data_IF_325895286671
#
_entry.id   IF_325895286671
#
_cell.length_a   1.000
_cell.length_b   1.000
_cell.length_c   1.000
_cell.angle_alpha   90.00
_cell.angle_beta   90.00
_cell.angle_gamma   90.00
#
_symmetry.space_group_name_H-M   'P 1'
#
loop_
_entity.id
_entity.type
_entity.pdbx_description
1 polymer ?
#
# COMPACT_ATOMS: atom_id res chain seq x y z
N UNK A 1 0.06 -13.88 -4.97
CA UNK A 1 -1.18 -13.20 -3.57
C UNK A 1 -0.37 -11.87 -4.15
N UNK A 2 -1.55 -10.50 -4.20
CA UNK A 2 -1.17 -9.38 -4.13
C UNK A 2 -0.53 -8.72 -3.36
N UNK A 3 0.21 -8.00 -3.80
CA UNK A 3 1.73 -7.01 -2.78
C UNK A 3 1.80 -5.73 -2.96
N UNK A 4 2.06 -4.67 -2.49
CA UNK A 4 2.64 -3.68 -2.31
C UNK A 4 4.11 -3.48 -2.46
N UNK A 5 4.84 -3.09 -3.36
CA UNK A 5 6.45 -2.65 -2.57
C UNK A 5 6.53 -1.03 -2.10
N UNK A 6 6.78 -0.95 -1.09
CA UNK A 6 7.43 -0.35 -0.03
C UNK A 6 8.25 0.48 0.05
N UNK A 7 9.14 0.78 -0.82
CA UNK A 7 10.20 1.37 -0.98
C UNK A 7 10.72 1.81 -2.90
N UNK A 8 10.90 2.86 -2.91
CA UNK A 8 12.05 2.91 -3.99
C UNK A 8 13.32 2.11 -4.19
N UNK A 9 13.27 1.33 -5.07
CA UNK A 9 14.09 0.25 -5.65
C UNK A 9 14.64 0.56 -7.07
N UNK A 10 14.27 0.62 -7.60
CA UNK A 10 14.59 1.47 -9.04
C UNK A 10 13.51 2.10 -9.61
N UNK A 11 13.60 3.65 -9.75
CA UNK A 11 12.66 4.54 -10.08
C UNK A 11 12.74 4.50 -11.25
N UNK A 12 13.47 4.28 -12.11
CA UNK A 12 13.58 4.71 -13.62
C UNK A 12 12.75 3.38 -14.40
N UNK A 13 13.36 2.08 -13.58
CA UNK A 13 12.63 1.11 -13.99
C UNK A 13 11.51 0.82 -13.88
N UNK A 14 10.46 1.85 -12.67
CA UNK A 14 9.05 1.56 -12.27
C UNK A 14 8.52 0.53 -11.44
N UNK A 15 10.16 0.12 -10.33
CA UNK A 15 9.79 0.05 -9.01
C UNK A 15 10.16 1.15 -7.81
N UNK A 16 8.75 1.87 -7.80
CA UNK A 16 8.76 2.35 -6.95
C UNK A 16 7.76 2.29 -6.04
N UNK A 17 7.77 3.02 -4.56
CA UNK A 17 6.79 3.20 -3.43
C UNK A 17 5.69 2.92 -3.79
N UNK A 18 4.47 2.30 -3.60
CA UNK A 18 3.44 1.80 -3.97
C UNK A 18 3.17 1.06 -4.73
N UNK A 19 4.04 0.72 -6.31
CA UNK A 19 3.35 -0.37 -7.18
C UNK A 19 3.20 -1.76 -6.44
N UNK A 20 1.79 -1.57 -7.44
CA UNK A 20 0.96 -2.82 -7.31
C UNK A 20 1.80 -3.98 -7.98
N UNK A 21 2.22 -5.32 -7.53
CA UNK A 21 2.63 -6.54 -8.29
C UNK A 21 1.89 -7.90 -7.69
N UNK A 22 2.22 -8.96 -8.38
CA UNK A 22 1.93 -10.61 -7.24
C UNK A 22 3.02 -11.08 -6.80
N UNK A 23 3.17 -11.17 -6.00
CA UNK A 23 4.06 -11.97 -4.98
C UNK A 23 3.88 -13.81 -5.61
N UNK A 24 4.45 -14.38 -6.31
CA UNK A 24 4.79 -16.11 -7.22
C UNK A 24 5.45 -16.51 -5.83
N UNK A 25 6.76 -16.29 -5.41
CA UNK A 25 7.71 -17.13 -5.13
C UNK A 25 8.41 -16.74 -3.90
N UNK A 26 8.40 -17.14 -2.99
CA UNK A 26 10.20 -16.45 -1.87
C UNK A 26 11.31 -17.90 -2.27
N UNK A 27 12.22 -16.66 -2.48
CA UNK A 27 13.65 -17.86 -2.36
C UNK A 27 14.37 -17.76 -1.22
N UNK A 28 14.78 -18.83 -0.77
CA UNK A 28 15.65 -18.70 0.61
C UNK A 28 16.12 -19.99 1.16
N UNK A 29 16.78 -20.09 1.61
CA UNK A 29 17.96 -21.80 1.61
C UNK A 29 17.16 -22.48 3.01
N UNK A 30 17.53 -23.78 1.86
CA UNK A 30 16.45 -24.77 3.03
C UNK A 30 17.37 -24.98 4.52
N UNK A 31 17.96 -24.72 4.55
CA UNK A 31 18.59 -24.83 6.03
C UNK A 31 17.88 -23.41 7.23
N UNK A 32 17.17 -22.62 6.33
CA UNK A 32 16.83 -21.38 6.50
C UNK A 32 14.84 -21.59 6.92
N UNK A 33 14.62 -22.82 6.86
CA UNK A 33 13.22 -23.41 7.24
C UNK A 33 13.30 -24.03 8.64
N UNK A 34 12.56 -23.03 9.70
CA UNK A 34 12.20 -23.99 10.99
C UNK A 34 10.73 -24.81 10.83
N UNK A 35 11.46 -26.20 11.37
CA UNK A 35 10.24 -27.28 11.61
C UNK A 35 9.45 -27.45 12.81
N UNK A 36 10.27 -26.74 13.93
CA UNK A 36 9.96 -27.05 15.65
C UNK A 36 8.80 -26.25 15.56
N UNK A 37 8.46 -25.12 14.75
CA UNK A 37 7.52 -24.10 15.70
C UNK A 37 6.15 -24.55 14.99
N UNK A 38 5.71 -25.56 15.30
CA UNK A 38 3.89 -25.88 14.62
C UNK A 38 3.36 -25.51 16.17
N UNK A 39 2.92 -23.86 16.63
CA UNK A 39 1.78 -23.67 16.60
C UNK A 39 0.52 -24.20 16.10
N UNK A 40 -0.39 -24.99 17.24
CA UNK A 40 -1.43 -25.48 16.63
C UNK A 40 -2.46 -24.58 15.90
N UNK A 41 -2.36 -23.08 15.53
CA UNK A 41 -3.12 -22.28 15.18
C UNK A 41 -2.61 -22.09 13.29
N UNK A 42 -1.48 -22.80 12.86
CA UNK A 42 -1.77 -22.85 11.57
C UNK A 42 -1.38 -24.29 10.87
N UNK A 43 -1.73 -23.88 9.48
CA UNK A 43 -1.92 -24.69 8.82
C UNK A 43 -1.03 -25.86 8.62
N UNK A 44 -0.73 -27.02 9.01
CA UNK A 44 0.21 -27.77 8.46
C UNK A 44 1.25 -27.86 7.19
N UNK A 45 1.03 -26.92 6.36
CA UNK A 45 1.30 -26.64 5.16
C UNK A 45 2.19 -25.04 5.33
N UNK A 46 2.44 -24.74 6.57
CA UNK A 46 2.87 -23.16 6.89
C UNK A 46 4.06 -23.50 7.07
N UNK A 47 5.33 -22.70 6.37
CA UNK A 47 6.74 -23.13 6.54
C UNK A 47 7.17 -21.41 6.88
N UNK A 48 7.98 -21.64 8.25
CA UNK A 48 8.85 -20.27 9.14
C UNK A 48 9.85 -20.50 8.03
N UNK A 49 10.26 -19.17 7.28
CA UNK A 49 12.02 -19.11 7.21
C UNK A 49 12.44 -17.67 7.82
N UNK A 50 13.34 -18.01 7.84
CA UNK A 50 14.37 -16.81 8.76
C UNK A 50 14.94 -16.51 8.03
N UNK A 51 15.44 -16.90 7.29
CA UNK A 51 16.26 -16.43 5.95
C UNK A 51 16.07 -16.18 4.74
N UNK A 52 15.01 -15.29 4.02
CA UNK A 52 14.90 -15.31 2.71
C UNK A 52 16.00 -14.40 2.05
N UNK A 53 16.18 -14.84 0.54
CA UNK A 53 16.61 -14.55 -0.10
C UNK A 53 16.43 -13.03 -0.71
N UNK A 54 15.46 -13.36 -1.71
CA UNK A 54 14.51 -12.19 -2.40
C UNK A 54 12.99 -13.13 -2.35
N UNK A 55 12.46 -12.11 -3.15
CA UNK A 55 10.65 -12.66 -3.12
C UNK A 55 10.70 -12.22 -4.59
N UNK A 56 10.20 -13.07 -5.57
CA UNK A 56 9.70 -12.94 -7.20
C UNK A 56 8.42 -12.51 -6.99
N UNK A 57 8.31 -11.15 -7.80
CA UNK A 57 7.51 -10.71 -7.76
C UNK A 57 6.88 -10.03 -9.81
N UNK A 58 5.82 -10.26 -9.46
CA UNK A 58 5.32 -10.20 -11.33
C UNK A 58 4.76 -8.58 -10.79
N UNK A 59 5.60 -7.72 -12.12
CA UNK A 59 5.22 -6.22 -11.78
C UNK A 59 4.74 -5.85 -13.35
N UNK A 60 3.19 -5.87 -13.34
CA UNK A 60 2.93 -5.53 -15.09
C UNK A 60 3.58 -4.43 -15.46
N UNK A 61 3.72 -3.14 -14.73
CA UNK A 61 4.03 -2.09 -15.07
C UNK A 61 5.23 -1.27 -15.47
N UNK A 62 6.00 -2.72 -14.82
CA UNK A 62 7.90 -2.62 -15.04
C UNK A 62 8.02 -1.77 -16.54
N UNK A 63 9.21 -1.09 -16.68
CA UNK A 63 10.06 -1.25 -17.78
C UNK A 63 11.04 -1.64 -17.64
N UNK A 64 11.09 -2.64 -16.96
CA UNK A 64 12.14 -3.68 -17.01
C UNK A 64 12.31 -5.21 -18.32
N UNK A 65 12.82 -4.85 -19.29
CA UNK A 65 13.04 -5.49 -20.55
C UNK A 65 13.72 -6.22 -20.09
N UNK A 66 14.55 -6.55 -19.32
CA UNK A 66 15.63 -7.55 -19.04
C UNK A 66 14.89 -9.07 -18.89
N UNK A 67 14.80 -9.72 -19.84
CA UNK A 67 14.91 -11.36 -19.96
C UNK A 67 16.47 -11.55 -19.14
N UNK A 68 16.14 -11.13 -17.84
CA UNK A 68 17.22 -12.28 -16.52
C UNK A 68 17.08 -13.45 -17.10
N UNK A 69 18.37 -14.14 -17.88
CA UNK A 69 18.05 -15.16 -18.78
C UNK A 69 17.40 -16.62 -18.72
N UNK A 70 17.04 -16.59 -17.77
CA UNK A 70 16.33 -17.55 -16.85
C UNK A 70 14.53 -17.08 -16.51
N UNK A 71 14.37 -16.35 -16.22
CA UNK A 71 13.02 -15.46 -15.49
C UNK A 71 12.13 -15.60 -16.65
N UNK A 72 10.80 -15.71 -16.75
CA UNK A 72 9.87 -14.86 -16.99
C UNK A 72 9.74 -13.59 -17.37
N UNK A 73 9.63 -12.77 -18.92
CA UNK A 73 9.13 -11.80 -18.49
C UNK A 73 8.33 -11.03 -17.35
N UNK A 74 8.52 -9.58 -17.07
CA UNK A 74 7.94 -9.09 -15.95
C UNK A 74 7.87 -9.86 -14.48
N UNK A 75 8.89 -10.81 -14.22
CA UNK A 75 9.37 -11.64 -12.98
C UNK A 75 10.49 -10.83 -12.26
N UNK A 76 10.17 -10.39 -11.38
CA UNK A 76 11.31 -9.13 -10.68
C UNK A 76 11.89 -10.18 -9.28
N UNK A 77 12.95 -10.32 -9.25
CA UNK A 77 13.76 -10.38 -7.80
C UNK A 77 13.78 -9.42 -7.14
N UNK A 78 12.92 -9.54 -5.79
CA UNK A 78 12.73 -8.33 -5.15
C UNK A 78 13.80 -8.81 -3.75
N UNK A 79 14.60 -7.98 -3.45
CA UNK A 79 15.62 -8.66 -2.76
C UNK A 79 15.18 -7.67 -1.23
N UNK A 80 15.67 -9.15 0.35
CA UNK A 80 15.76 -8.39 1.11
C UNK A 80 16.74 -7.10 1.52
N UNK A 81 15.54 -5.94 2.30
CA UNK A 81 16.56 -4.90 2.41
C UNK A 81 16.48 -4.87 3.75
N UNK A 82 17.63 -3.27 4.11
CA UNK A 82 18.13 -3.21 5.30
C UNK A 82 17.56 -1.84 5.82
N UNK A 83 16.38 -1.00 6.49
CA UNK A 83 16.34 -0.28 7.18
C UNK A 83 16.63 0.00 8.42
N UNK A 84 16.88 1.10 8.33
CA UNK A 84 16.78 1.78 9.66
C UNK A 84 16.02 2.33 10.64
N UNK A 85 15.78 2.61 11.55
CA UNK A 85 14.82 3.38 12.47
C UNK A 85 15.14 4.03 13.49
N UNK A 86 15.09 5.28 13.93
CA UNK A 86 15.38 6.12 14.80
C UNK A 86 14.66 6.37 15.41
N UNK A 87 14.54 5.99 16.67
CA UNK A 87 13.50 6.60 17.84
C UNK A 87 13.76 7.51 18.63
N UNK A 88 13.58 7.86 18.90
CA UNK A 88 13.90 9.29 20.53
C UNK A 88 13.05 8.59 21.59
N UNK A 89 13.67 7.67 22.64
CA UNK A 89 13.27 7.20 23.71
C UNK A 89 12.58 8.45 24.61
N UNK A 90 13.50 9.37 24.67
CA UNK A 90 12.32 10.99 25.18
C UNK A 90 11.19 10.96 24.86
N UNK A 91 10.86 10.61 23.49
CA UNK A 91 9.25 11.10 23.12
C UNK A 91 8.22 9.48 23.41
N UNK A 92 9.31 8.57 23.69
CA UNK A 92 8.13 7.47 24.53
C UNK A 92 8.04 7.43 26.03
N UNK A 93 8.91 8.38 26.65
CA UNK A 93 8.26 7.90 28.07
C UNK A 93 7.74 9.41 28.77
N UNK A 94 7.02 8.64 29.44
CA UNK A 94 5.94 9.59 30.77
C UNK A 94 6.77 11.22 31.16
N UNK A 95 5.85 12.35 30.44
CA UNK A 95 6.28 13.30 31.50
C UNK A 95 7.31 13.38 31.93
N UNK A 96 6.94 13.16 33.42
CA UNK A 96 7.33 13.32 34.49
C UNK A 96 9.05 11.99 34.92
N UNK A 97 8.57 11.54 33.91
CA UNK A 97 10.35 10.33 33.90
C UNK A 97 11.69 11.01 32.62
N UNK A 98 10.80 12.33 31.53
CA UNK A 98 11.80 12.98 31.02
C UNK A 98 13.50 13.21 31.47
N UNK A 99 14.26 13.06 30.81
CA UNK A 99 15.61 12.86 31.44
C UNK A 99 15.28 14.52 31.67
N UNK A 100 16.55 15.15 32.66
CA UNK A 100 16.91 16.67 32.71
C UNK A 100 17.78 17.56 32.15
N UNK A 101 18.42 16.11 31.01
CA UNK A 101 19.82 16.00 30.40
C UNK A 101 19.38 16.34 29.22
N UNK A 102 19.62 17.36 28.09
CA UNK A 102 19.73 17.41 26.82
C UNK A 102 20.35 16.31 25.56
N UNK A 103 20.59 15.10 26.22
CA UNK A 103 21.11 14.42 25.13
C UNK A 103 20.12 13.56 25.27
N UNK A 104 19.83 13.74 23.75
CA UNK A 104 18.69 13.02 23.09
C UNK A 104 19.17 11.04 23.18
N UNK A 105 18.38 10.68 23.77
CA UNK A 105 18.31 9.44 23.86
C UNK A 105 17.68 7.92 22.94
N UNK A 106 18.78 8.81 21.68
CA UNK A 106 18.14 7.90 20.10
C UNK A 106 18.81 6.71 20.11
N UNK A 107 17.47 5.35 20.41
CA UNK A 107 17.29 4.41 19.70
C UNK A 107 17.49 4.00 18.74
N UNK A 108 18.96 2.83 17.55
CA UNK A 108 18.66 3.00 16.15
C UNK A 108 18.35 1.37 16.33
N UNK A 109 17.38 1.51 15.52
CA UNK A 109 16.85 -0.05 15.05
C UNK A 109 16.75 -0.15 14.16
N UNK A 110 17.69 -1.63 13.55
CA UNK A 110 17.99 -2.30 11.99
C UNK A 110 16.64 -3.27 11.73
N UNK A 111 16.18 -3.16 11.15
CA UNK A 111 15.03 -4.64 10.67
C UNK A 111 15.95 -4.58 8.90
N UNK A 112 16.00 -5.96 8.56
CA UNK A 112 16.19 -6.85 7.73
C UNK A 112 15.04 -7.35 6.76
N UNK A 113 14.03 -7.11 6.16
CA UNK A 113 12.76 -7.34 5.55
C UNK A 113 12.75 -6.86 4.38
N UNK A 114 11.47 -8.08 3.31
CA UNK A 114 11.24 -7.88 2.27
C UNK A 114 10.49 -6.21 2.40
N UNK A 115 10.47 -5.74 1.42
CA UNK A 115 10.26 -4.66 0.82
C UNK A 115 8.63 -4.34 0.61
N UNK A 116 7.90 -5.51 0.85
CA UNK A 116 6.51 -6.14 0.86
C UNK A 116 5.45 -6.10 1.66
N UNK A 117 4.36 -5.43 1.18
CA UNK A 117 3.21 -5.68 2.33
C UNK A 117 2.57 -6.18 1.38
N UNK A 118 1.32 -7.56 1.83
CA UNK A 118 0.02 -8.08 1.15
C UNK A 118 -0.67 -6.52 0.86
N UNK A 119 -1.28 -7.02 -0.11
CA UNK A 119 -2.27 -5.89 -0.91
C UNK A 119 -3.68 -6.48 -0.83
N UNK A 120 -4.25 -6.69 -0.37
CA UNK A 120 -6.01 -7.32 -0.23
C UNK A 120 -6.57 -6.70 -0.01
N UNK A 121 -5.97 -5.44 1.47
CA UNK A 121 -6.38 -3.95 1.81
C UNK A 121 -5.46 -3.42 1.89
N UNK A 122 -5.68 -1.73 1.39
CA UNK A 122 -4.67 -1.24 2.11
C UNK A 122 -5.82 0.03 2.71
N UNK A 123 -4.56 0.93 3.48
CA UNK A 123 -5.46 2.20 4.46
C UNK A 123 -5.58 3.34 3.06
N UNK A 124 -6.50 4.51 3.23
CA UNK A 124 -7.02 5.45 2.42
C UNK A 124 -5.80 6.69 2.20
N UNK A 125 -4.61 6.56 2.97
CA UNK A 125 -3.49 7.23 3.16
C UNK A 125 -2.65 6.23 1.96
N UNK A 126 -2.27 5.00 2.06
CA UNK A 126 -1.52 3.94 1.02
C UNK A 126 -2.27 4.25 -0.19
N UNK A 127 -3.12 4.03 -0.45
CA UNK A 127 -4.15 4.31 -1.72
C UNK A 127 -3.96 5.18 -2.52
N UNK A 128 -3.46 6.87 -2.06
CA UNK A 128 -3.33 8.19 -2.17
C UNK A 128 -2.64 7.90 -3.93
N UNK A 129 -2.63 8.40 -4.84
CA UNK A 129 -2.00 8.71 -5.91
C UNK A 129 -2.75 7.61 -6.75
N UNK A 130 -3.11 6.37 -6.23
CA UNK A 130 -3.81 4.89 -7.25
C UNK A 130 -4.67 5.41 -7.83
N UNK A 131 -5.02 4.55 -8.78
CA UNK A 131 -6.35 3.81 -9.43
C UNK A 131 -6.30 2.30 -9.15
N UNK A 132 -7.53 2.47 -9.00
CA UNK A 132 -7.96 0.88 -8.44
C UNK A 132 -9.01 0.86 -8.99
N UNK A 133 -9.47 -0.05 -9.98
CA UNK A 133 -10.27 -0.97 -11.20
C UNK A 133 -11.45 -1.30 -10.40
N UNK A 134 -11.48 -2.09 -9.06
CA UNK A 134 -12.50 -2.87 -8.51
C UNK A 134 -11.99 -2.87 -7.07
N UNK A 135 -12.55 -2.14 -5.84
CA UNK A 135 -12.41 -2.14 -4.58
C UNK A 135 -13.57 -1.88 -3.94
N UNK A 136 -13.56 -2.38 -2.83
CA UNK A 136 -14.64 -2.78 -1.48
C UNK A 136 -14.11 -1.35 -0.53
N UNK A 137 -14.71 -0.48 -0.58
CA UNK A 137 -14.46 0.86 0.46
C UNK A 137 -15.18 0.59 1.71
N UNK A 138 -14.12 0.27 2.92
CA UNK A 138 -15.64 0.74 3.86
C UNK A 138 -15.10 1.87 4.28
N UNK A 139 -16.27 2.25 4.60
CA UNK A 139 -16.74 3.98 5.10
C UNK A 139 -17.34 4.03 6.72
N UNK A 140 -16.20 3.17 7.46
CA UNK A 140 -16.74 3.02 8.81
C UNK A 140 -15.80 4.21 9.22
N UNK A 141 -15.82 5.15 9.62
CA UNK A 141 -14.79 5.98 10.10
C UNK A 141 -14.89 6.18 11.64
N UNK A 142 -13.42 5.97 12.53
CA UNK A 142 -13.20 6.05 13.71
C UNK A 142 -13.69 7.20 14.03
N UNK A 143 -14.62 7.32 14.90
CA UNK A 143 -15.46 8.51 15.30
C UNK A 143 -16.11 9.59 14.81
N UNK A 144 -16.64 10.61 14.90
CA UNK A 144 -17.98 11.72 14.83
C UNK A 144 -17.65 12.75 13.73
N UNK A 145 -16.36 12.72 13.70
CA UNK A 145 -15.45 13.49 12.74
C UNK A 145 -15.55 13.18 11.37
N UNK A 146 -16.63 13.83 10.44
CA UNK A 146 -16.93 13.69 9.43
C UNK A 146 -15.39 14.64 8.73
N UNK A 147 -14.34 13.73 8.26
CA UNK A 147 -13.56 14.39 7.66
C UNK A 147 -14.11 13.79 6.21
N UNK A 148 -14.62 14.80 5.55
CA UNK A 148 -14.92 14.71 4.25
C UNK A 148 -13.56 14.39 3.15
N UNK A 149 -12.42 14.45 3.64
CA UNK A 149 -11.09 13.84 2.84
C UNK A 149 -11.34 12.69 3.17
N UNK A 150 -11.44 12.05 4.47
CA UNK A 150 -11.54 10.33 4.64
C UNK A 150 -12.02 9.58 3.66
N UNK A 151 -13.34 10.20 3.55
CA UNK A 151 -14.91 9.48 2.36
C UNK A 151 -14.16 10.15 0.65
N UNK A 152 -13.74 11.48 0.38
CA UNK A 152 -13.56 11.57 -1.19
C UNK A 152 -12.41 11.52 -1.72
N UNK A 153 -10.95 10.86 -1.01
CA UNK A 153 -9.80 10.12 -1.18
C UNK A 153 -9.94 8.98 -1.44
N UNK A 154 -10.98 7.87 -1.07
CA UNK A 154 -10.95 6.41 -1.43
C UNK A 154 -11.59 6.52 -2.58
N UNK A 155 -12.73 7.40 -2.57
CA UNK A 155 -14.03 7.43 -3.23
C UNK A 155 -13.29 7.50 -5.14
N UNK A 156 -12.42 8.56 -4.85
CA UNK A 156 -12.11 8.93 -5.83
C UNK A 156 -10.61 8.13 -6.81
N UNK A 157 -10.36 7.24 -6.02
CA UNK A 157 -9.70 6.19 -6.64
C UNK A 157 -10.24 5.12 -7.33
N UNK A 158 -11.64 5.01 -7.73
CA UNK A 158 -12.07 4.17 -9.07
C UNK A 158 -13.18 5.09 -10.04
N UNK A 159 -12.41 4.36 -10.94
CA UNK A 159 -12.40 5.20 -12.28
C UNK A 159 -14.07 5.44 -12.52
N UNK A 160 -14.93 4.28 -12.42
CA UNK A 160 -16.49 3.55 -12.36
C UNK A 160 -16.71 3.48 -11.39
N UNK A 161 -18.04 4.39 -10.73
CA UNK A 161 -18.97 3.36 -10.06
C UNK A 161 -20.14 3.60 -10.63
N UNK A 162 -20.99 2.31 -10.63
CA UNK A 162 -21.86 1.87 -11.00
C UNK A 162 -23.29 2.84 -10.20
N UNK A 163 -23.69 3.70 -10.69
CA UNK A 163 -24.79 4.49 -10.11
C UNK A 163 -25.93 3.40 -9.92
N UNK A 164 -26.87 3.44 -9.19
CA UNK A 164 -28.19 2.82 -8.98
C UNK A 164 -29.26 3.49 -9.73
N UNK A 165 -29.99 3.16 -9.86
CA UNK A 165 -31.14 4.07 -10.89
C UNK A 165 -31.83 5.40 -10.31
N UNK A 166 -31.71 5.53 -8.49
CA UNK A 166 -32.17 6.93 -8.39
C UNK A 166 -30.62 7.78 -8.33
N UNK A 167 -29.51 7.50 -8.52
CA UNK A 167 -28.38 8.25 -8.70
C UNK A 167 -28.27 8.64 -9.74
N UNK A 168 -28.66 7.91 -11.13
CA UNK A 168 -28.79 8.39 -12.51
C UNK A 168 -30.14 9.26 -12.47
N UNK A 169 -30.67 9.15 -12.05
CA UNK A 169 -32.08 10.25 -12.20
C UNK A 169 -31.48 11.45 -11.89
N UNK A 170 -30.65 11.58 -10.80
CA UNK A 170 -30.49 12.89 -9.80
C UNK A 170 -29.24 13.31 -10.91
N UNK A 171 -28.37 12.70 -11.24
CA UNK A 171 -27.47 13.20 -12.58
C UNK A 171 -27.95 13.97 -13.49
N UNK A 172 -28.86 13.16 -13.95
CA UNK A 172 -29.62 13.96 -15.16
C UNK A 172 -30.49 14.69 -15.03
N UNK A 173 -31.15 15.35 -13.39
CA UNK A 173 -31.58 16.23 -13.21
C UNK A 173 -30.48 17.58 -12.95
N UNK A 174 -29.31 17.13 -11.89
CA UNK A 174 -28.31 17.79 -12.24
C UNK A 174 -27.68 18.95 -13.74
N UNK A 175 -27.64 18.00 -14.40
CA UNK A 175 -27.37 17.92 -15.60
C UNK A 175 -27.71 19.31 -16.60
N UNK A 176 -29.29 18.80 -16.18
CA UNK A 176 -30.60 19.72 -16.78
C UNK A 176 -30.87 20.95 -16.08
N UNK A 177 -29.84 21.06 -14.49
CA UNK A 177 -30.38 22.06 -13.74
C UNK A 177 -28.74 23.22 -14.60
N UNK A 178 -27.59 22.62 -14.55
CA UNK A 178 -26.70 22.74 -15.10
C UNK A 178 -26.45 23.41 -16.49
N UNK A 179 -27.43 22.78 -17.38
CA UNK A 179 -27.88 23.38 -18.65
C UNK A 179 -28.80 24.70 -19.02
N UNK A 180 -30.02 24.92 -18.28
CA UNK A 180 -30.52 25.86 -17.55
C UNK A 180 -30.01 26.78 -17.28
N UNK A 181 -28.98 26.40 -16.22
CA UNK A 181 -28.38 27.81 -15.53
C UNK A 181 -27.52 28.27 -16.71
N UNK A 182 -26.58 27.86 -17.38
CA UNK A 182 -25.66 28.27 -18.38
C UNK A 182 -26.54 29.18 -19.60
N UNK A 183 -27.71 28.98 -19.80
CA UNK A 183 -28.80 29.56 -20.68
C UNK A 183 -29.23 30.87 -20.54
N UNK A 184 -29.70 30.83 -19.18
CA UNK A 184 -29.65 31.98 -18.03
C UNK A 184 -28.53 33.33 -18.02
N UNK A 185 -27.75 32.39 -17.83
CA UNK A 185 -26.36 33.55 -17.41
C UNK A 185 -25.54 33.54 -18.18
N UNK A 186 -25.73 33.67 -19.54
CA UNK A 186 -24.47 32.98 -20.70
C UNK A 186 -23.18 34.15 -20.57
N UNK A 187 -23.61 35.69 -19.49
CA UNK A 187 -22.29 36.57 -19.65
C UNK A 187 -21.93 36.54 -18.36
N UNK A 188 -21.74 35.33 -17.52
CA UNK A 188 -20.65 35.15 -16.23
C UNK A 188 -20.35 33.84 -16.38
N UNK A 189 -19.96 33.42 -17.87
CA UNK A 189 -19.14 32.21 -17.92
C UNK A 189 -18.20 32.66 -19.18
#
# INVERSE_FOLDING_TARGET
MPVILTQNIAIELGLINGVNGIFRQLVYQEDSVSTDIISEEFSKNARYVHRPLYALVEISKSTIECNLEQLQPKLIPIPVMEQTFRVDIGDMLPKDKKPKSNRKTLLSIKRRALPLVPAYCITTHKSQGQTLNKVVIDLKLPNETDDIAAVYVPLSRVLLIKPSKSQLTEIERLDKLYLETQARFPEWL
#
